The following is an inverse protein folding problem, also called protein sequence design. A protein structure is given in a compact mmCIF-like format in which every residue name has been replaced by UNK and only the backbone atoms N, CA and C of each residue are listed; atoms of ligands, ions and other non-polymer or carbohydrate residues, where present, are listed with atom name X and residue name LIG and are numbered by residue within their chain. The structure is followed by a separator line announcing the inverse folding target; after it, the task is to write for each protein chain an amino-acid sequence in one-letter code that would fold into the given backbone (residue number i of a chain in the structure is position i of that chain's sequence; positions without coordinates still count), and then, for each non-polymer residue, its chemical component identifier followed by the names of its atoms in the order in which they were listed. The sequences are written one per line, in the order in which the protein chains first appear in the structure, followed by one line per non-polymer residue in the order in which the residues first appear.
data_IF_312435121141
#
_entry.id   IF_312435121141
#
_cell.length_a   1.000
_cell.length_b   1.000
_cell.length_c   1.000
_cell.angle_alpha   90.00
_cell.angle_beta   90.00
_cell.angle_gamma   90.00
#
_symmetry.space_group_name_H-M   'P 1'
#
loop_
_entity.id
_entity.type
_entity.pdbx_description
1 polymer ?
#
# COMPACT_ATOMS: atom_id res chain seq x y z
N UNK A 1 17.04 12.36 -4.40
CA UNK A 1 15.97 11.92 -3.38
C UNK A 1 15.14 12.75 -2.18
N UNK A 2 13.83 12.27 -1.97
CA UNK A 2 12.72 12.84 -0.97
C UNK A 2 14.06 13.11 0.12
N UNK A 3 13.77 14.22 0.74
CA UNK A 3 14.20 14.51 2.51
C UNK A 3 13.16 13.42 2.96
N UNK A 4 13.39 13.23 4.37
CA UNK A 4 12.79 12.13 5.14
C UNK A 4 11.16 13.32 5.55
N UNK A 5 11.46 14.43 5.79
CA UNK A 5 10.58 15.45 5.90
C UNK A 5 8.76 15.08 4.52
N UNK A 6 9.72 14.87 3.38
CA UNK A 6 9.19 14.73 2.39
C UNK A 6 8.25 13.18 2.25
N UNK A 7 9.23 12.37 2.49
CA UNK A 7 8.66 10.92 2.45
C UNK A 7 7.56 10.50 3.53
N UNK A 8 7.69 11.69 4.64
CA UNK A 8 6.58 11.61 5.72
C UNK A 8 5.33 12.25 5.28
N UNK A 9 5.31 13.30 4.61
CA UNK A 9 4.07 13.95 4.26
C UNK A 9 3.54 13.10 3.17
N UNK A 10 4.39 12.61 2.13
CA UNK A 10 3.51 11.59 1.24
C UNK A 10 2.93 10.60 1.84
N UNK A 11 3.33 9.76 3.02
CA UNK A 11 3.21 8.64 3.42
C UNK A 11 2.22 9.13 3.99
N UNK A 12 1.48 10.19 5.15
CA UNK A 12 0.44 10.82 5.71
C UNK A 12 -0.84 11.01 4.57
N UNK A 13 -0.33 11.33 3.48
CA UNK A 13 -1.81 11.65 2.35
C UNK A 13 -1.75 10.74 2.05
N UNK A 14 -0.87 9.28 1.45
CA UNK A 14 -0.62 8.19 1.19
C UNK A 14 -2.08 7.64 2.04
N UNK A 15 -2.00 7.18 3.11
CA UNK A 15 -2.46 6.88 4.32
C UNK A 15 -4.05 7.34 4.72
N UNK A 16 -4.10 8.45 4.47
CA UNK A 16 -5.88 9.46 4.70
C UNK A 16 -6.17 8.79 3.05
N UNK A 17 -5.46 9.04 1.78
CA UNK A 17 -6.17 8.46 0.94
C UNK A 17 -6.11 7.09 0.47
N UNK A 18 -5.77 6.23 1.22
CA UNK A 18 -6.21 4.34 1.15
C UNK A 18 -7.14 4.50 1.87
N UNK A 19 -7.22 5.35 3.25
CA UNK A 19 -8.15 4.68 4.50
C UNK A 19 -9.71 5.36 3.74
N UNK A 20 -9.79 6.70 3.00
CA UNK A 20 -10.72 7.21 2.20
C UNK A 20 -11.43 5.84 1.27
N UNK A 21 -10.31 5.42 0.39
CA UNK A 21 -10.73 4.72 -0.86
C UNK A 21 -10.85 3.60 0.01
N UNK A 22 -10.44 2.99 0.83
CA UNK A 22 -11.33 1.84 1.76
C UNK A 22 -12.95 1.64 2.08
N UNK A 23 -12.63 2.63 2.81
CA UNK A 23 -13.94 3.17 3.55
C UNK A 23 -14.99 3.42 2.57
N UNK A 24 -15.01 3.94 1.60
CA UNK A 24 -15.83 4.25 0.36
C UNK A 24 -15.92 2.45 -0.13
N UNK A 25 -15.68 1.33 0.41
CA UNK A 25 -16.10 0.28 -0.86
C UNK A 25 -14.83 -0.44 -1.82
N UNK A 26 -14.44 0.68 -1.90
CA UNK A 26 -12.98 0.41 -2.61
C UNK A 26 -11.99 -1.02 -1.72
N UNK A 27 -11.93 -1.86 -2.91
CA UNK A 27 -10.61 -3.12 -2.66
C UNK A 27 -9.69 -2.08 -2.88
N UNK A 28 -8.72 -3.21 -2.06
CA UNK A 28 -7.19 -2.76 -1.56
C UNK A 28 -6.08 -2.63 -2.94
N UNK A 29 -6.46 -3.36 -3.96
CA UNK A 29 -5.34 -3.54 -5.26
C UNK A 29 -6.06 -2.43 -5.84
N UNK A 30 -7.41 -2.51 -6.42
CA UNK A 30 -7.82 -0.95 -6.87
C UNK A 30 -7.26 0.38 -5.74
N UNK A 31 -7.41 0.47 -4.57
CA UNK A 31 -6.75 1.48 -4.10
C UNK A 31 -4.83 1.62 -4.06
N UNK A 32 -4.58 0.85 -4.24
CA UNK A 32 -3.34 0.97 -4.26
C UNK A 32 -2.70 1.06 -6.18
N UNK A 33 -3.45 0.66 -6.56
CA UNK A 33 -3.28 1.11 -7.96
C UNK A 33 -3.72 2.92 -8.34
N UNK A 34 -4.57 3.48 -7.73
CA UNK A 34 -4.82 5.22 -7.97
C UNK A 34 -4.49 5.33 -6.64
N UNK A 35 -3.44 5.15 -5.56
CA UNK A 35 -2.00 5.36 -4.68
C UNK A 35 -0.92 6.05 -5.81
N UNK A 36 -1.22 5.06 -6.91
CA UNK A 36 0.18 4.64 -7.70
C UNK A 36 0.55 5.65 -8.71
N UNK A 37 -0.93 6.00 -9.36
CA UNK A 37 -0.96 7.01 -9.95
C UNK A 37 -0.89 8.72 -9.38
N UNK A 38 -1.05 8.70 -7.99
CA UNK A 38 -1.65 10.15 -7.37
C UNK A 38 -0.27 10.58 -7.02
N UNK A 39 0.76 10.66 -7.32
CA UNK A 39 1.75 11.48 -7.19
C UNK A 39 2.52 11.71 -5.69
N UNK A 40 1.95 10.23 -5.05
CA UNK A 40 3.11 10.61 -3.49
C UNK A 40 4.66 9.93 -3.10
N UNK A 41 5.06 10.58 -4.77
CA UNK A 41 6.56 10.50 -4.48
C UNK A 41 7.04 8.87 -4.35
N UNK A 42 7.73 8.61 -3.67
CA UNK A 42 8.05 7.15 -3.88
C UNK A 42 7.33 5.99 -3.24
N UNK A 43 6.14 5.94 -2.52
CA UNK A 43 5.33 5.38 -2.17
C UNK A 43 4.42 5.39 -3.57
N UNK A 44 4.18 6.26 -4.78
CA UNK A 44 3.45 6.11 -5.47
C UNK A 44 4.20 4.85 -6.48
N UNK A 45 5.77 4.89 -6.65
CA UNK A 45 6.24 4.59 -7.22
C UNK A 45 6.40 3.08 -6.82
N UNK A 46 6.53 2.54 -5.43
CA UNK A 46 6.42 1.20 -4.75
C UNK A 46 5.18 0.61 -5.28
N UNK A 47 3.90 1.83 -5.03
CA UNK A 47 2.53 0.83 -5.22
C UNK A 47 2.48 0.47 -6.68
N UNK A 48 3.10 1.20 -8.13
CA UNK A 48 3.55 0.93 -8.78
C UNK A 48 3.94 -0.26 -9.28
N UNK A 49 5.02 -1.01 -8.72
CA UNK A 49 5.68 -1.74 -8.97
C UNK A 49 5.27 -2.83 -8.46
N UNK A 50 4.10 -2.74 -7.26
CA UNK A 50 3.09 -3.90 -6.47
C UNK A 50 2.71 -4.25 -7.68
N UNK A 51 1.57 -3.31 -8.10
CA UNK A 51 0.67 -3.80 -9.55
C UNK A 51 1.45 -4.58 -10.32
N UNK A 52 2.38 -4.15 -10.91
CA UNK A 52 2.91 -4.64 -12.35
C UNK A 52 3.23 -5.97 -11.96
N UNK A 53 3.79 -6.26 -10.35
CA UNK A 53 4.23 -7.41 -10.16
C UNK A 53 2.97 -8.44 -9.75
N UNK A 54 1.89 -8.07 -9.69
CA UNK A 54 0.59 -8.54 -9.05
C UNK A 54 0.08 -9.18 -10.72
N UNK A 55 0.17 -8.19 -11.84
CA UNK A 55 -0.12 -8.13 -13.45
C UNK A 55 1.09 -9.92 -14.04
N UNK A 56 2.22 -9.62 -13.20
CA UNK A 56 3.23 -11.35 -13.83
C UNK A 56 3.04 -12.55 -12.60
N UNK A 57 1.86 -12.07 -12.03
CA UNK A 57 1.15 -13.78 -11.00
C UNK A 57 1.80 -13.68 -9.16
N UNK A 58 2.44 -12.26 -9.21
CA UNK A 58 2.64 -12.04 -7.67
C UNK A 58 1.40 -12.52 -6.96
N UNK A 59 1.24 -12.72 -5.41
CA UNK A 59 0.67 -12.40 -4.66
C UNK A 59 0.37 -11.02 -3.48
N UNK A 60 -0.45 -10.05 -3.87
CA UNK A 60 -0.42 -9.01 -3.28
C UNK A 60 0.09 -8.94 -1.56
N UNK A 61 -0.02 -10.11 -0.77
CA UNK A 61 0.18 -10.11 0.75
C UNK A 61 1.79 -10.28 0.36
N UNK A 62 2.67 -10.78 -0.60
CA UNK A 62 3.62 -11.34 -0.80
C UNK A 62 5.01 -9.86 -1.13
N UNK A 63 3.98 -9.24 -1.84
CA UNK A 63 4.19 -8.05 -1.78
C UNK A 63 4.32 -7.29 -1.35
N UNK A 64 3.42 -6.61 -0.21
CA UNK A 64 3.47 -6.29 0.82
C UNK A 64 4.58 -6.29 1.86
N UNK A 65 4.57 -7.36 2.19
CA UNK A 65 5.12 -8.00 3.14
C UNK A 65 6.79 -8.12 2.69
N UNK A 66 7.23 -7.61 1.29
CA UNK A 66 8.43 -7.25 0.91
C UNK A 66 8.60 -6.02 0.86
N UNK A 67 7.67 -4.89 0.89
CA UNK A 67 8.02 -3.80 0.96
C UNK A 67 8.28 -3.20 2.44
N UNK A 68 7.33 -4.19 2.96
CA UNK A 68 7.34 -3.67 4.56
C UNK A 68 8.95 -4.09 5.27
N UNK A 69 9.73 -5.24 4.61
CA UNK A 69 11.17 -5.35 4.99
C UNK A 69 11.67 -4.22 4.75
N UNK A 70 11.29 -3.71 3.56
CA UNK A 70 12.43 -2.88 2.79
C UNK A 70 12.14 -1.27 3.56
N UNK A 71 11.10 -1.41 3.83
CA UNK A 71 10.74 0.21 4.07
C UNK A 71 11.41 1.13 4.29
N UNK A 72 11.95 2.33 4.16
CA UNK A 72 12.97 3.05 5.11
C UNK A 72 12.79 3.66 6.38
N UNK A 73 11.36 3.54 6.65
CA UNK A 73 11.37 3.84 7.96
C UNK A 73 9.92 3.01 8.87
N UNK A 74 9.65 3.06 10.09
CA UNK A 74 8.94 2.13 10.68
C UNK A 74 7.62 2.56 10.54
N UNK A 75 7.14 3.70 10.24
CA UNK A 75 5.83 4.03 9.99
C UNK A 75 5.43 3.41 8.84
N UNK A 76 6.55 3.97 7.92
CA UNK A 76 5.66 2.59 6.39
C UNK A 76 5.87 1.66 6.82
N UNK A 77 6.50 1.12 6.90
CA UNK A 77 6.51 -0.51 7.52
C UNK A 77 5.33 -0.83 8.34
N UNK A 78 4.62 -0.01 9.21
CA UNK A 78 3.69 -0.82 9.96
C UNK A 78 2.41 -0.22 9.24
N UNK A 79 2.30 0.68 8.10
CA UNK A 79 1.04 0.74 7.24
C UNK A 79 1.33 -0.39 6.68
N UNK A 80 2.26 -0.44 5.67
CA UNK A 80 2.07 -1.56 5.09
C UNK A 80 1.98 -2.98 5.37
N UNK A 81 2.26 -3.35 6.50
CA UNK A 81 1.48 -4.56 7.83
C UNK A 81 0.04 -4.14 8.12
N UNK A 82 -0.36 -2.99 8.04
CA UNK A 82 -1.60 -2.98 8.50
C UNK A 82 -2.35 -3.19 7.14
N UNK A 83 -1.80 -2.91 5.60
CA UNK A 83 -2.40 -2.94 4.89
C UNK A 83 -2.88 -4.92 4.42
N UNK A 84 -1.39 -4.94 4.60
CA UNK A 84 -1.14 -7.01 5.04
C UNK A 84 -2.08 -7.57 5.48
N UNK A 85 -2.69 -7.29 6.67
CA UNK A 85 -3.63 -7.52 7.91
C UNK A 85 -4.99 -7.49 7.23
N UNK A 86 -5.25 -6.56 6.80
CA UNK A 86 -6.61 -6.18 6.02
C UNK A 86 -6.78 -7.23 4.91
N UNK A 87 -6.09 -7.60 3.90
CA UNK A 87 -6.44 -8.65 2.60
C UNK A 87 -6.64 -10.01 3.38
N UNK A 88 -5.76 -10.57 4.72
CA UNK A 88 -5.82 -11.65 5.10
C UNK A 88 -7.50 -11.01 6.12
N UNK A 89 -8.01 -10.10 6.84
CA UNK A 89 -9.62 -9.81 7.19
C UNK A 89 -10.36 -10.15 6.05
N UNK A 90 -10.37 -9.35 5.20
CA UNK A 90 -11.38 -9.77 4.06
C UNK A 90 -11.21 -11.14 3.42
N UNK A 91 -10.14 -11.17 3.48
CA UNK A 91 -9.96 -13.13 3.07
C UNK A 91 -10.85 -13.93 3.58
N UNK A 92 -11.18 -13.45 5.42
CA UNK A 92 -11.70 -14.23 6.64
C UNK A 92 -12.83 -14.44 6.26
N UNK A 93 -13.25 -12.92 6.07
CA UNK A 93 -14.72 -12.16 6.28
C UNK A 93 -15.69 -12.92 5.25
N UNK A 94 -15.09 -13.16 3.77
CA UNK A 94 -15.39 -13.59 2.94
C UNK A 94 -15.82 -15.07 2.84
N UNK A 95 -14.62 -16.06 4.20
CA UNK A 95 -15.18 -17.43 4.10
C UNK A 95 -16.22 -17.88 5.48
N UNK A 96 -16.61 -16.82 6.15
CA UNK A 96 -17.49 -16.56 7.14
C UNK A 96 -18.78 -16.38 6.41
#
# INVERSE_FOLDING_TARGET
MATNQEESADLLYAMRAVMVLLGSGIGLESALQMIGRGGYGAISRDFKEVIKNLQRGSQLEQELAKLSRDASTKAYSRFLNTLRTNVTSDTDLLRA
#
